data_IF_859142771480
#
_entry.id   IF_859142771480
#
_cell.length_a   1.000
_cell.length_b   1.000
_cell.length_c   1.000
_cell.angle_alpha   90.00
_cell.angle_beta   90.00
_cell.angle_gamma   90.00
#
_symmetry.space_group_name_H-M   'P 1'
#
loop_
_entity.id
_entity.type
_entity.pdbx_description
1 polymer ?
#
# COMPACT_ATOMS: atom_id res chain seq x y z
N UNK A 1 -21.23 -7.05 -41.44
CA UNK A 1 -20.96 -6.19 -40.06
C UNK A 1 -19.70 -6.02 -40.16
N UNK A 2 -19.19 -4.49 -39.93
CA UNK A 2 -17.71 -4.55 -39.50
C UNK A 2 -17.53 -4.78 -38.09
N UNK A 3 -17.22 -5.60 -37.43
CA UNK A 3 -16.70 -5.94 -36.05
C UNK A 3 -15.88 -4.74 -35.97
N UNK A 4 -16.46 -4.37 -34.63
CA UNK A 4 -15.97 -2.89 -34.44
C UNK A 4 -15.39 -2.59 -33.43
N UNK A 5 -13.66 -3.03 -33.25
CA UNK A 5 -12.61 -3.28 -32.61
C UNK A 5 -13.11 -2.24 -30.97
N UNK A 6 -13.54 -2.37 -29.98
CA UNK A 6 -13.11 -2.00 -28.84
C UNK A 6 -11.98 -2.64 -27.95
N UNK A 7 -11.24 -1.70 -27.37
CA UNK A 7 -9.82 -2.16 -26.58
C UNK A 7 -10.01 -1.88 -24.88
N UNK A 8 -9.98 -2.45 -24.25
CA UNK A 8 -9.26 -2.26 -23.18
C UNK A 8 -7.85 -2.64 -22.45
N UNK A 9 -7.80 -1.80 -21.65
CA UNK A 9 -5.88 -2.09 -21.11
C UNK A 9 -6.05 -1.86 -19.62
N UNK A 10 -5.73 -2.00 -19.01
CA UNK A 10 -5.69 -1.98 -17.34
C UNK A 10 -3.50 -2.14 -16.98
N UNK A 11 -3.22 -0.76 -16.14
CA UNK A 11 -1.90 -1.24 -15.76
C UNK A 11 -1.71 -0.67 -14.38
N UNK A 12 -1.22 -1.16 -13.49
CA UNK A 12 -0.87 -0.83 -12.34
C UNK A 12 0.22 0.42 -12.25
N UNK A 13 -0.27 1.66 -11.47
CA UNK A 13 0.41 2.24 -11.59
C UNK A 13 0.69 2.05 -9.85
N UNK A 14 1.88 2.91 -9.06
CA UNK A 14 2.63 2.42 -7.83
C UNK A 14 1.64 3.19 -6.89
N UNK A 15 1.04 2.73 -6.48
CA UNK A 15 0.13 3.15 -5.22
C UNK A 15 0.23 3.33 -3.93
N UNK A 16 -0.02 4.45 -3.36
CA UNK A 16 -0.28 4.50 -1.57
C UNK A 16 -1.09 4.26 -0.80
N UNK A 17 -1.60 3.62 0.08
CA UNK A 17 -2.66 3.36 0.88
C UNK A 17 -2.99 4.93 1.39
N UNK A 18 -4.48 4.59 1.01
CA UNK A 18 -5.24 5.74 1.47
C UNK A 18 -6.28 5.22 2.58
N UNK A 19 -6.26 6.34 3.63
CA UNK A 19 -7.71 5.55 4.59
C UNK A 19 -8.77 6.59 5.18
N UNK A 20 -10.30 6.32 5.36
CA UNK A 20 -11.05 6.59 5.28
C UNK A 20 -11.15 7.93 6.40
N UNK A 21 -11.36 8.80 6.05
CA UNK A 21 -11.47 10.01 6.96
C UNK A 21 -12.44 11.13 7.40
N UNK A 22 -12.99 10.36 8.51
CA UNK A 22 -13.84 11.53 8.95
C UNK A 22 -12.33 12.30 10.05
N UNK A 23 -13.01 13.41 9.40
CA UNK A 23 -11.38 14.18 9.52
C UNK A 23 -10.90 14.84 11.28
N UNK A 24 -11.91 14.18 12.00
CA UNK A 24 -11.72 14.27 13.65
C UNK A 24 -11.13 12.54 14.00
N UNK A 25 -11.61 11.84 13.21
CA UNK A 25 -11.35 10.51 13.74
C UNK A 25 -9.88 9.98 13.59
N UNK A 26 -9.56 10.28 12.49
CA UNK A 26 -8.40 9.66 12.15
C UNK A 26 -6.96 10.48 12.62
N UNK A 27 -7.60 11.94 12.57
CA UNK A 27 -6.30 12.79 12.76
C UNK A 27 -6.16 12.70 14.23
N UNK A 28 -7.84 12.14 15.59
CA UNK A 28 -7.29 11.82 16.61
C UNK A 28 -6.61 10.73 17.03
N UNK A 29 -6.67 9.68 15.81
CA UNK A 29 -5.77 8.08 16.16
C UNK A 29 -4.45 8.66 15.59
N UNK A 30 -4.28 9.42 14.58
CA UNK A 30 -2.33 9.28 14.57
C UNK A 30 -1.76 10.88 15.49
N UNK A 31 -2.76 11.65 16.16
CA UNK A 31 -2.14 12.39 17.13
C UNK A 31 -2.30 11.53 18.49
N UNK A 32 -2.89 10.36 18.40
CA UNK A 32 -3.11 9.81 20.03
C UNK A 32 -1.84 8.65 19.70
N UNK A 33 -0.99 8.14 18.44
CA UNK A 33 -0.17 7.58 18.31
C UNK A 33 0.88 8.26 18.15
N UNK A 34 1.16 9.13 17.88
CA UNK A 34 2.34 9.70 18.10
C UNK A 34 2.79 10.66 19.15
N UNK A 35 1.63 11.08 20.36
CA UNK A 35 2.02 11.69 21.67
C UNK A 35 2.39 10.82 22.33
N UNK A 36 1.54 9.27 22.35
CA UNK A 36 2.01 8.44 23.47
C UNK A 36 3.18 7.23 22.94
N UNK A 37 2.97 7.09 21.83
CA UNK A 37 3.66 5.95 21.18
C UNK A 37 3.28 4.32 22.01
N UNK A 38 4.33 3.71 22.22
CA UNK A 38 3.96 2.28 22.84
C UNK A 38 2.87 1.47 22.23
N UNK A 39 1.67 0.89 22.80
CA UNK A 39 0.81 0.13 22.63
C UNK A 39 -0.33 0.78 21.73
N UNK A 40 -0.22 2.33 21.86
CA UNK A 40 -0.86 2.82 20.53
C UNK A 40 -0.18 2.52 19.20
N UNK A 41 1.19 2.56 18.94
CA UNK A 41 1.93 2.52 17.74
C UNK A 41 1.74 1.12 17.46
N UNK A 42 1.70 0.09 18.35
CA UNK A 42 1.64 -1.30 18.19
C UNK A 42 -0.04 -1.49 17.27
N UNK A 43 -0.84 -1.17 18.09
CA UNK A 43 -2.47 -1.42 17.80
C UNK A 43 -2.65 -0.93 16.14
N UNK A 44 -1.61 0.02 15.93
CA UNK A 44 -2.04 0.52 14.68
C UNK A 44 -1.58 -0.39 13.35
N UNK A 45 -0.17 -0.93 13.95
CA UNK A 45 0.47 -1.86 13.14
C UNK A 45 -0.87 -3.31 13.12
N UNK A 46 -1.13 -3.57 14.45
CA UNK A 46 -1.45 -5.09 14.51
C UNK A 46 -3.05 -5.11 13.95
N UNK A 47 -3.69 -4.22 14.12
CA UNK A 47 -5.17 -3.82 13.62
C UNK A 47 -5.14 -4.56 12.12
N UNK A 48 -4.12 -3.71 11.19
CA UNK A 48 -3.83 -3.95 9.87
C UNK A 48 -3.67 -5.48 9.26
N UNK A 49 -2.32 -5.19 9.77
CA UNK A 49 -1.28 -6.57 9.34
C UNK A 49 -2.30 -7.49 9.85
N UNK A 50 -2.48 -7.94 11.26
CA UNK A 50 -2.99 -9.10 11.84
C UNK A 50 -4.38 -9.44 10.21
N UNK A 51 -5.26 -8.62 10.46
CA UNK A 51 -6.67 -8.98 9.43
C UNK A 51 -6.54 -9.05 8.33
N UNK A 52 -5.35 -8.43 7.52
CA UNK A 52 -4.77 -9.07 6.44
C UNK A 52 -4.21 -10.21 6.62
N UNK A 53 -3.31 -10.58 7.05
CA UNK A 53 -3.13 -12.29 7.27
C UNK A 53 -3.76 -13.21 7.69
N UNK A 54 -4.80 -12.89 7.90
CA UNK A 54 -6.37 -13.76 8.38
C UNK A 54 -7.08 -14.04 7.51
N UNK A 55 -7.29 -13.12 6.39
CA UNK A 55 -7.80 -12.92 5.28
C UNK A 55 -7.29 -13.85 3.99
N UNK A 56 -5.86 -13.32 3.86
CA UNK A 56 -4.54 -14.09 3.37
C UNK A 56 -4.93 -15.27 3.39
N UNK A 57 -4.62 -15.77 4.70
CA UNK A 57 -4.88 -17.26 5.19
C UNK A 57 -6.09 -18.36 4.67
N UNK A 58 -7.32 -16.94 4.87
CA UNK A 58 -8.59 -17.89 4.56
C UNK A 58 -8.52 -17.96 2.92
N UNK A 59 -8.32 -16.77 2.21
CA UNK A 59 -8.00 -17.20 0.52
C UNK A 59 -7.21 -18.21 0.29
N UNK A 60 -6.45 -18.08 0.75
CA UNK A 60 -5.04 -19.83 0.05
C UNK A 60 -5.68 -21.40 1.07
N UNK A 61 -6.74 -21.39 1.60
CA UNK A 61 -6.55 -22.22 2.36
C UNK A 61 -8.22 -22.74 2.10
N UNK A 62 -8.91 -22.08 1.62
CA UNK A 62 -10.59 -22.00 1.60
C UNK A 62 -11.10 -22.02 -0.31
N UNK A 63 -9.78 -21.11 -0.84
CA UNK A 63 -10.13 -21.04 -2.39
C UNK A 63 -10.86 -19.97 -2.49
N UNK A 64 -11.82 -20.65 -3.77
CA UNK A 64 -12.88 -20.04 -4.14
C UNK A 64 -13.90 -20.02 -3.54
N UNK A 65 -14.40 -21.09 -2.34
CA UNK A 65 -15.84 -20.97 -1.37
C UNK A 65 -15.38 -19.90 -0.51
N UNK A 66 -14.37 -19.09 -0.34
CA UNK A 66 -14.26 -17.90 0.82
C UNK A 66 -14.50 -16.47 0.18
N UNK A 67 -15.01 -16.81 -0.93
CA UNK A 67 -15.32 -15.41 -1.87
C UNK A 67 -16.72 -15.29 -1.72
N UNK A 68 -16.96 -14.71 -1.05
CA UNK A 68 -18.26 -14.05 -1.51
C UNK A 68 -19.30 -13.11 -2.23
N UNK A 69 -20.26 -13.24 -2.79
CA UNK A 69 -20.78 -12.42 -3.82
C UNK A 69 -21.47 -10.48 -2.93
N UNK A 70 -20.98 -9.74 -3.75
CA UNK A 70 -22.00 -9.07 -2.75
C UNK A 70 -22.10 -7.02 -3.69
N UNK A 71 -22.96 -6.13 -3.63
CA UNK A 71 -22.39 -5.23 -4.28
C UNK A 71 -22.12 -3.84 -3.24
N UNK A 72 -21.63 -2.83 -3.80
CA UNK A 72 -21.25 -1.81 -3.60
C UNK A 72 -22.23 -0.62 -3.27
N UNK A 73 -22.32 0.05 -2.65
CA UNK A 73 -23.21 1.57 -2.55
C UNK A 73 -23.60 2.15 -3.94
N UNK A 74 -22.99 2.06 -5.32
CA UNK A 74 -23.27 1.76 -6.42
C UNK A 74 -24.10 1.00 -7.03
N UNK A 75 -24.44 0.13 -6.35
CA UNK A 75 -25.22 -1.36 -6.95
C UNK A 75 -23.97 -1.90 -8.01
N UNK A 76 -23.07 -2.01 -8.14
CA UNK A 76 -21.95 -2.44 -8.93
C UNK A 76 -21.62 -4.24 -8.20
N UNK A 77 -21.37 -5.07 -8.55
CA UNK A 77 -20.86 -6.11 -8.23
C UNK A 77 -19.41 -6.09 -7.72
N UNK A 78 -19.39 -6.96 -6.43
CA UNK A 78 -17.98 -6.90 -5.67
C UNK A 78 -18.32 -8.18 -5.15
N UNK A 79 -16.57 -9.14 -5.66
CA UNK A 79 -16.18 -10.04 -4.67
C UNK A 79 -15.27 -9.31 -2.97
N UNK A 80 -15.64 -10.46 -2.23
CA UNK A 80 -15.22 -9.96 -1.20
C UNK A 80 -15.05 -11.32 -0.05
N UNK A 81 -13.79 -11.33 0.89
CA UNK A 81 -13.73 -12.29 1.84
C UNK A 81 -13.92 -11.75 3.56
N UNK A 82 -14.55 -12.40 4.61
CA UNK A 82 -14.76 -11.58 5.67
C UNK A 82 -14.05 -12.65 6.62
N UNK A 83 -14.07 -12.27 7.76
CA UNK A 83 -13.58 -12.42 8.86
C UNK A 83 -13.92 -11.96 10.08
N UNK A 84 -14.98 -12.25 10.91
CA UNK A 84 -15.35 -11.53 12.17
C UNK A 84 -15.68 -9.98 11.37
N UNK A 85 -15.15 -8.71 11.56
CA UNK A 85 -15.44 -7.05 11.78
C UNK A 85 -14.39 -6.76 10.86
N UNK A 86 -13.45 -8.09 9.63
CA UNK A 86 -12.88 -7.49 8.80
C UNK A 86 -13.54 -7.86 7.78
N UNK A 87 -13.19 -7.51 6.27
CA UNK A 87 -13.34 -7.80 4.94
C UNK A 87 -12.23 -7.26 4.36
N UNK A 88 -11.62 -7.84 3.27
CA UNK A 88 -10.95 -8.02 2.38
C UNK A 88 -11.86 -7.84 0.72
N UNK A 89 -12.18 -6.46 0.14
CA UNK A 89 -13.12 -6.26 -0.92
C UNK A 89 -12.26 -6.38 -2.51
N UNK A 90 -12.84 -6.67 -3.73
CA UNK A 90 -12.13 -6.17 -4.92
C UNK A 90 -13.32 -6.05 -5.86
N UNK A 91 -13.43 -4.79 -6.11
CA UNK A 91 -14.22 -4.22 -7.34
C UNK A 91 -13.80 -3.05 -7.83
N UNK A 92 -14.48 -3.02 -9.17
CA UNK A 92 -14.26 -2.21 -10.28
C UNK A 92 -15.21 -1.20 -10.19
N UNK A 93 -15.34 -0.01 -11.28
CA UNK A 93 -16.10 1.42 -11.44
C UNK A 93 -15.11 1.78 -12.90
N UNK A 94 -16.53 2.57 -12.91
CA UNK A 94 -16.19 3.37 -14.01
C UNK A 94 -16.45 4.97 -13.52
N UNK A 95 -15.39 6.04 -14.13
CA UNK A 95 -15.86 7.19 -13.29
C UNK A 95 -16.73 8.26 -14.30
N UNK A 96 -17.11 9.27 -13.76
CA UNK A 96 -18.13 10.35 -14.27
C UNK A 96 -17.29 10.40 -15.85
N UNK A 97 -16.21 11.24 -15.83
CA UNK A 97 -15.04 11.51 -17.15
C UNK A 97 -15.38 10.00 -17.99
N UNK A 98 -14.97 9.29 -17.20
CA UNK A 98 -14.68 7.82 -18.04
C UNK A 98 -15.88 6.93 -18.55
N UNK A 99 -17.06 7.57 -17.84
CA UNK A 99 -18.59 7.11 -18.62
C UNK A 99 -18.60 8.09 -19.69
N UNK A 100 -18.36 9.39 -19.79
CA UNK A 100 -18.32 10.64 -20.53
C UNK A 100 -17.45 10.07 -21.90
N UNK A 101 -16.07 9.44 -21.91
CA UNK A 101 -15.47 8.99 -22.41
C UNK A 101 -15.48 7.89 -23.87
N UNK A 102 -16.63 6.71 -22.35
CA UNK A 102 -17.37 5.77 -22.89
C UNK A 102 -18.37 5.83 -23.97
N UNK A 103 -18.89 6.73 -23.74
CA UNK A 103 -20.01 7.32 -24.50
C UNK A 103 -19.75 7.78 -26.06
N UNK A 104 -18.61 8.68 -25.76
CA UNK A 104 -18.38 9.58 -27.32
C UNK A 104 -17.19 8.47 -28.02
N UNK A 105 -16.54 7.55 -27.47
CA UNK A 105 -15.53 6.98 -28.10
C UNK A 105 -14.25 8.10 -27.85
N UNK A 106 -13.01 7.30 -28.01
CA UNK A 106 -11.83 7.65 -28.03
C UNK A 106 -11.57 8.20 -29.61
N UNK A 107 -10.64 9.65 -29.20
CA UNK A 107 -10.40 10.31 -30.91
C UNK A 107 -9.37 9.59 -31.93
N UNK A 108 -8.91 8.50 -31.03
CA UNK A 108 -8.25 7.15 -32.13
C UNK A 108 -8.30 6.33 -31.45
N UNK A 109 -8.62 5.14 -32.24
CA UNK A 109 -8.95 3.74 -31.91
C UNK A 109 -7.55 2.63 -31.39
N UNK A 110 -6.28 3.43 -31.60
CA UNK A 110 -4.92 2.73 -30.89
C UNK A 110 -4.67 3.63 -29.54
N UNK A 111 -5.06 4.71 -29.34
CA UNK A 111 -4.66 5.67 -28.07
C UNK A 111 -5.83 5.52 -26.65
N UNK A 112 -5.37 4.72 -25.50
CA UNK A 112 -6.07 4.49 -24.63
C UNK A 112 -6.10 5.68 -23.80
N UNK A 113 -7.52 6.24 -23.32
CA UNK A 113 -7.79 6.62 -22.01
C UNK A 113 -8.39 6.06 -21.07
N UNK A 114 -8.10 6.84 -19.63
CA UNK A 114 -8.74 6.26 -18.38
C UNK A 114 -10.18 6.49 -18.45
N UNK A 115 -10.94 5.50 -18.03
CA UNK A 115 -12.12 5.53 -18.12
C UNK A 115 -12.54 5.30 -16.34
N UNK A 116 -12.04 4.19 -15.54
CA UNK A 116 -12.06 3.88 -13.81
C UNK A 116 -11.09 3.55 -13.91
N UNK A 117 -11.16 2.18 -12.32
CA UNK A 117 -10.26 1.75 -11.69
C UNK A 117 -10.92 0.22 -11.29
N UNK A 118 -9.82 -0.69 -11.11
CA UNK A 118 -10.20 -1.81 -10.14
C UNK A 118 -9.72 -1.68 -9.30
N UNK A 119 -10.25 -1.98 -7.95
CA UNK A 119 -9.54 -1.68 -6.76
C UNK A 119 -9.75 -2.86 -5.86
N UNK A 120 -8.92 -3.17 -4.63
CA UNK A 120 -8.78 -3.80 -3.48
C UNK A 120 -8.36 -2.94 -2.28
N UNK A 121 -9.78 -3.11 -1.60
CA UNK A 121 -9.79 -2.93 -0.42
C UNK A 121 -10.32 -3.30 1.41
N UNK A 122 -9.21 -3.20 1.98
CA UNK A 122 -9.56 -4.00 3.63
C UNK A 122 -10.19 -3.05 4.35
N UNK A 123 -11.22 -3.36 4.61
CA UNK A 123 -11.76 -2.65 5.88
C UNK A 123 -11.71 -3.54 7.12
N UNK A 124 -11.28 -2.52 8.57
CA UNK A 124 -11.37 -3.00 9.34
C UNK A 124 -12.30 -2.55 10.57
N UNK A 125 -12.43 -3.66 11.26
CA UNK A 125 -13.76 -2.84 12.63
C UNK A 125 -14.58 -2.55 11.85
N UNK A 126 -15.25 -3.26 11.00
CA UNK A 126 -16.72 -2.32 10.10
C UNK A 126 -17.91 -3.01 11.18
N UNK A 127 -18.58 -1.84 11.26
CA UNK A 127 -19.96 -1.91 11.97
C UNK A 127 -19.32 -1.17 13.53
N UNK A 128 -18.76 -0.62 13.95
CA UNK A 128 -17.94 0.27 15.08
C UNK A 128 -17.35 1.37 14.82
N UNK A 129 -17.40 2.10 15.80
CA UNK A 129 -16.95 3.89 15.95
C UNK A 129 -15.69 3.68 15.33
N UNK A 130 -14.55 2.66 15.26
CA UNK A 130 -13.06 2.66 14.91
C UNK A 130 -12.91 1.47 13.20
N UNK A 131 -14.54 1.81 12.20
CA UNK A 131 -14.20 1.49 10.89
C UNK A 131 -13.04 1.92 10.20
N UNK A 132 -12.45 1.31 9.70
CA UNK A 132 -11.61 1.97 8.88
C UNK A 132 -11.22 1.59 7.48
N UNK A 133 -11.90 1.73 5.92
CA UNK A 133 -11.60 1.37 4.97
C UNK A 133 -9.98 1.87 4.69
N UNK A 134 -9.46 0.89 3.93
CA UNK A 134 -7.82 0.95 3.40
C UNK A 134 -8.15 0.72 1.87
N UNK A 135 -7.46 1.61 0.87
CA UNK A 135 -7.07 0.89 -0.11
C UNK A 135 -5.53 0.48 -0.52
N UNK A 136 -5.83 -1.20 -1.17
CA UNK A 136 -4.55 -1.87 -0.50
C UNK A 136 -4.54 -2.04 -2.38
N UNK A 137 -4.86 -1.88 -3.12
CA UNK A 137 -4.47 -1.72 -4.50
C UNK A 137 -5.47 -0.96 -5.21
N UNK A 138 -5.49 -0.14 -6.42
CA UNK A 138 -5.89 -0.20 -7.79
C UNK A 138 -5.36 -0.22 -9.02
N UNK A 139 -5.94 -0.29 -9.66
CA UNK A 139 -5.24 -0.63 -11.18
C UNK A 139 -6.05 0.54 -12.19
N UNK A 140 -5.66 1.77 -13.07
CA UNK A 140 -6.52 2.38 -14.06
C UNK A 140 -7.27 1.37 -15.03
N UNK A 141 -8.53 1.51 -15.30
CA UNK A 141 -9.24 1.11 -16.60
C UNK A 141 -9.22 2.19 -17.84
N UNK A 142 -8.28 1.49 -19.09
CA UNK A 142 -8.19 2.70 -20.10
C UNK A 142 -9.09 2.01 -20.84
N UNK A 143 -9.39 2.51 -22.42
CA UNK A 143 -10.45 2.47 -22.84
C UNK A 143 -10.03 3.31 -24.46
N UNK A 144 -9.37 2.53 -25.48
CA UNK A 144 -9.73 2.71 -26.92
C UNK A 144 -11.06 1.99 -27.55
N UNK A 145 -11.63 2.92 -28.33
CA UNK A 145 -12.67 2.53 -29.49
C UNK A 145 -13.98 3.61 -29.47
N UNK A 146 -14.48 3.37 -30.47
CA UNK A 146 -15.96 3.95 -30.86
C UNK A 146 -16.88 4.36 -29.78
N UNK A 147 -17.68 5.18 -29.55
CA UNK A 147 -18.27 5.72 -28.61
C UNK A 147 -19.40 4.60 -28.56
N UNK A 148 -20.14 4.11 -27.12
CA UNK A 148 -21.09 2.84 -26.79
C UNK A 148 -22.18 3.54 -26.49
N UNK A 149 -23.35 3.55 -26.97
CA UNK A 149 -24.74 4.37 -27.13
C UNK A 149 -25.04 4.44 -25.84
N UNK A 150 -25.62 4.94 -24.68
CA UNK A 150 -26.32 5.02 -23.41
C UNK A 150 -26.90 3.78 -22.55
N UNK A 151 -27.37 3.57 -23.87
CA UNK A 151 -28.65 2.13 -23.35
C UNK A 151 -27.28 0.51 -23.33
N UNK A 152 -26.53 1.21 -24.11
CA UNK A 152 -25.54 -0.33 -24.36
C UNK A 152 -24.83 -0.45 -23.14
N UNK A 153 -24.13 0.95 -23.26
CA UNK A 153 -23.33 1.29 -22.02
C UNK A 153 -23.93 0.86 -20.71
N UNK A 154 -25.08 1.12 -20.06
CA UNK A 154 -26.21 0.32 -19.23
C UNK A 154 -25.98 -0.75 -18.61
N UNK A 155 -26.31 -1.12 -20.24
CA UNK A 155 -26.41 -3.29 -19.82
C UNK A 155 -24.48 -4.06 -19.81
N UNK A 156 -23.87 -3.11 -20.14
CA UNK A 156 -22.80 -3.81 -20.60
C UNK A 156 -21.72 -3.58 -18.65
N UNK A 157 -21.98 -2.31 -18.30
CA UNK A 157 -21.59 -1.82 -17.18
C UNK A 157 -21.59 -3.25 -16.30
N UNK A 158 -22.24 -3.61 -16.06
CA UNK A 158 -22.32 -4.61 -14.80
C UNK A 158 -21.32 -6.05 -15.52
N UNK A 159 -21.94 -6.56 -16.43
CA UNK A 159 -20.78 -7.61 -17.29
C UNK A 159 -19.60 -7.33 -16.67
N UNK A 160 -18.65 -6.20 -17.51
CA UNK A 160 -17.98 -5.54 -18.08
C UNK A 160 -17.08 -5.66 -16.87
N UNK A 161 -17.92 -4.83 -15.57
CA UNK A 161 -17.43 -5.01 -13.90
C UNK A 161 -17.21 -6.61 -13.20
N UNK A 162 -18.21 -7.65 -13.79
CA UNK A 162 -17.90 -8.75 -12.85
C UNK A 162 -17.03 -9.27 -13.85
N UNK A 163 -16.43 -9.40 -14.95
CA UNK A 163 -15.21 -9.97 -15.48
C UNK A 163 -14.23 -9.41 -14.52
N UNK A 164 -14.14 -7.85 -14.84
CA UNK A 164 -13.11 -7.18 -14.16
C UNK A 164 -12.77 -7.39 -12.38
N UNK A 165 -14.17 -7.65 -11.87
CA UNK A 165 -13.92 -8.24 -10.45
C UNK A 165 -13.11 -9.75 -9.97
N UNK A 166 -13.62 -10.44 -11.58
CA UNK A 166 -13.26 -11.80 -11.37
C UNK A 166 -11.68 -11.93 -11.59
N UNK A 167 -11.12 -11.18 -12.36
CA UNK A 167 -9.67 -11.30 -12.75
C UNK A 167 -9.28 -10.11 -11.61
N UNK A 168 -9.61 -9.24 -11.12
CA UNK A 168 -8.74 -8.88 -9.90
C UNK A 168 -8.94 -10.06 -8.96
N UNK A 169 -9.90 -10.41 -8.50
CA UNK A 169 -9.68 -11.95 -7.37
C UNK A 169 -8.85 -12.75 -7.97
N UNK A 170 -8.56 -13.10 -9.12
CA UNK A 170 -7.62 -14.14 -9.62
C UNK A 170 -6.55 -13.85 -9.56
N UNK A 171 -6.41 -12.74 -9.52
CA UNK A 171 -4.75 -11.72 -9.39
C UNK A 171 -4.54 -11.90 -7.97
N UNK A 172 -5.70 -11.28 -7.11
CA UNK A 172 -5.16 -11.57 -5.14
C UNK A 172 -4.92 -12.79 -5.26
N UNK A 173 -5.77 -13.68 -5.42
CA UNK A 173 -5.86 -14.97 -4.93
C UNK A 173 -4.29 -16.06 -5.77
N UNK A 174 -3.96 -15.72 -6.58
CA UNK A 174 -2.48 -16.29 -7.21
C UNK A 174 -1.24 -15.94 -6.45
N UNK A 175 -1.28 -14.30 -6.36
CA UNK A 175 -0.37 -13.61 -5.60
C UNK A 175 -0.31 -14.22 -4.14
N UNK A 176 -1.64 -14.42 -3.03
CA UNK A 176 -1.58 -14.93 -2.31
C UNK A 176 -1.29 -16.04 -1.93
N UNK A 177 -1.55 -17.08 -2.85
CA UNK A 177 -0.90 -18.38 -3.02
C UNK A 177 1.00 -18.15 -3.08
N UNK A 178 1.27 -17.55 -4.33
CA UNK A 178 2.56 -17.55 -4.42
C UNK A 178 3.38 -17.13 -3.20
N UNK A 179 2.86 -16.07 -2.27
CA UNK A 179 3.74 -15.40 -1.00
C UNK A 179 3.58 -16.62 0.07
N UNK A 180 3.14 -17.46 0.30
CA UNK A 180 2.96 -18.62 0.66
C UNK A 180 3.81 -19.83 0.25
N UNK A 181 4.55 -19.69 -1.20
CA UNK A 181 5.58 -20.78 -1.24
C UNK A 181 6.75 -19.99 -1.62
N UNK A 182 6.85 -18.91 -0.58
CA UNK A 182 8.30 -18.00 -0.66
C UNK A 182 9.35 -18.49 0.69
N UNK A 183 8.92 -19.20 1.59
CA UNK A 183 9.35 -20.03 3.04
C UNK A 183 10.89 -19.91 3.50
N UNK A 184 11.65 -19.64 2.27
CA UNK A 184 13.25 -19.94 2.66
C UNK A 184 14.15 -19.12 1.92
N UNK A 185 13.84 -17.78 1.67
CA UNK A 185 14.70 -16.85 0.79
C UNK A 185 15.17 -15.43 1.45
N UNK A 186 16.43 -15.58 1.34
CA UNK A 186 16.78 -14.19 1.65
C UNK A 186 16.70 -12.68 1.41
N UNK A 187 16.45 -11.57 1.70
CA UNK A 187 15.87 -10.42 1.93
C UNK A 187 16.02 -9.77 -0.15
N UNK A 188 17.00 -10.16 -0.55
CA UNK A 188 17.52 -9.70 -2.08
C UNK A 188 16.46 -10.52 -3.06
N UNK A 189 16.73 -12.14 -2.79
CA UNK A 189 16.49 -13.24 -3.63
C UNK A 189 14.75 -13.25 -3.29
N UNK A 190 14.59 -12.47 -2.17
CA UNK A 190 13.28 -12.93 -2.30
C UNK A 190 11.86 -11.22 -2.64
N UNK A 191 12.49 -10.12 -2.89
CA UNK A 191 12.22 -9.21 -3.57
C UNK A 191 12.13 -9.23 -4.93
N UNK A 192 13.12 -10.12 -5.49
CA UNK A 192 13.12 -10.54 -7.09
C UNK A 192 11.98 -11.69 -7.01
N UNK A 193 12.30 -12.56 -6.40
CA UNK A 193 11.09 -13.84 -6.51
C UNK A 193 9.50 -12.84 -6.41
N UNK A 194 9.06 -12.02 -5.50
CA UNK A 194 8.17 -11.90 -5.46
C UNK A 194 7.51 -11.01 -6.47
N UNK A 195 8.85 -10.15 -7.04
CA UNK A 195 8.45 -9.11 -8.39
C UNK A 195 7.70 -10.17 -9.31
N UNK A 196 8.59 -11.65 -9.55
CA UNK A 196 8.39 -12.31 -10.94
C UNK A 196 7.01 -13.04 -10.37
N UNK A 197 6.64 -13.39 -9.42
CA UNK A 197 5.40 -14.40 -9.17
C UNK A 197 3.91 -13.69 -9.26
N UNK A 198 4.28 -12.45 -8.75
CA UNK A 198 3.84 -10.93 -8.88
C UNK A 198 3.56 -11.22 -10.22
N UNK A 199 4.02 -10.46 -11.16
CA UNK A 199 4.26 -10.82 -12.32
C UNK A 199 3.89 -12.29 -12.90
N UNK A 200 3.77 -13.36 -12.78
CA UNK A 200 3.51 -14.72 -13.48
C UNK A 200 1.76 -14.60 -12.74
N UNK A 201 1.65 -13.59 -11.78
CA UNK A 201 0.08 -13.74 -11.31
C UNK A 201 -0.66 -12.91 -12.24
N UNK A 202 0.23 -12.15 -12.84
CA UNK A 202 -0.52 -10.84 -13.24
C UNK A 202 -0.82 -11.27 -14.93
N UNK A 203 0.13 -12.16 -15.55
CA UNK A 203 0.06 -12.99 -16.52
C UNK A 203 -0.85 -13.58 -16.68
N UNK A 204 -0.98 -14.56 -15.67
CA UNK A 204 -2.13 -15.57 -15.76
C UNK A 204 -3.91 -15.18 -15.53
N UNK A 205 -3.74 -14.18 -14.44
CA UNK A 205 -5.32 -13.22 -14.13
C UNK A 205 -5.08 -12.57 -15.87
N UNK A 206 -4.16 -11.98 -16.69
CA UNK A 206 -4.59 -11.55 -17.80
C UNK A 206 -4.84 -12.26 -19.20
N UNK A 207 -5.70 -11.72 -19.83
CA UNK A 207 -5.77 -12.02 -21.13
C UNK A 207 -5.94 -11.23 -22.01
N UNK A 208 -5.59 -11.11 -23.33
CA UNK A 208 -5.21 -10.73 -24.60
C UNK A 208 -6.23 -11.10 -25.46
N UNK A 209 -7.14 -10.04 -25.87
CA UNK A 209 -8.38 -9.96 -26.89
C UNK A 209 -9.53 -11.14 -26.59
N UNK A 210 -9.45 -11.20 -24.87
CA UNK A 210 -11.21 -11.88 -24.13
C UNK A 210 -11.86 -10.62 -24.53
N UNK A 211 -13.05 -11.88 -25.30
CA UNK A 211 -14.20 -11.40 -26.05
C UNK A 211 -15.25 -11.18 -24.62
N UNK A 212 -15.73 -10.19 -23.94
CA UNK A 212 -16.85 -9.86 -23.10
C UNK A 212 -17.78 -9.53 -23.98
N UNK A 213 -18.66 -10.81 -23.91
CA UNK A 213 -20.28 -10.30 -24.39
C UNK A 213 -21.19 -9.63 -23.70
N UNK A 214 -21.51 -8.67 -24.50
CA UNK A 214 -22.28 -7.12 -23.61
C UNK A 214 -23.62 -7.95 -23.88
N UNK A 215 -23.97 -8.17 -25.17
CA UNK A 215 -25.40 -8.31 -25.36
C UNK A 215 -25.56 -9.26 -26.76
N UNK A 216 -26.44 -9.53 -27.32
CA UNK A 216 -26.47 -10.23 -28.52
C UNK A 216 -25.78 -9.68 -29.74
N UNK A 217 -25.59 -8.42 -29.29
CA UNK A 217 -25.10 -7.74 -30.72
C UNK A 217 -23.99 -7.14 -30.47
N UNK A 218 -23.23 -7.43 -29.03
CA UNK A 218 -22.09 -6.03 -28.92
C UNK A 218 -21.12 -7.31 -28.18
N UNK A 219 -20.27 -7.46 -28.89
CA UNK A 219 -18.99 -8.08 -28.35
C UNK A 219 -17.87 -6.93 -27.95
N UNK A 220 -17.07 -6.69 -27.03
CA UNK A 220 -15.49 -6.09 -26.58
C UNK A 220 -14.91 -7.22 -26.43
N UNK A 221 -13.86 -6.84 -27.03
CA UNK A 221 -12.45 -6.71 -26.94
C UNK A 221 -11.58 -6.05 -25.61
N UNK A 222 -11.35 -7.10 -24.66
CA UNK A 222 -10.69 -6.59 -23.89
C UNK A 222 -8.77 -7.07 -23.53
N UNK A 223 -7.93 -6.19 -23.53
CA UNK A 223 -6.76 -6.56 -22.90
C UNK A 223 -6.63 -6.67 -21.48
N UNK A 224 -7.18 -7.83 -21.05
CA UNK A 224 -6.84 -7.45 -19.63
C UNK A 224 -5.31 -7.84 -18.85
N UNK A 225 -4.24 -6.67 -18.94
CA UNK A 225 -2.53 -6.97 -18.52
C UNK A 225 -3.18 -6.58 -17.10
N UNK A 226 -1.92 -7.18 -16.03
CA UNK A 226 -1.38 -6.95 -14.76
C UNK A 226 -0.30 -6.66 -14.81
N UNK A 227 -0.03 -5.16 -15.07
CA UNK A 227 1.31 -4.86 -15.16
C UNK A 227 2.25 -4.26 -13.85
N UNK A 228 2.97 -5.12 -13.37
CA UNK A 228 3.49 -4.41 -11.93
C UNK A 228 4.67 -3.50 -12.43
N UNK A 229 4.22 -2.13 -11.76
CA UNK A 229 5.20 -1.12 -11.58
C UNK A 229 6.64 -1.75 -10.78
N UNK A 230 7.55 -2.26 -11.22
CA UNK A 230 8.82 -3.04 -10.38
C UNK A 230 9.37 -2.37 -9.18
N UNK A 231 8.59 -1.49 -8.81
CA UNK A 231 9.26 -0.53 -7.32
C UNK A 231 8.28 -0.17 -6.39
N UNK A 232 6.90 -0.80 -6.56
CA UNK A 232 6.00 -0.44 -5.61
C UNK A 232 4.89 -1.40 -4.87
N UNK A 233 4.19 -2.18 -6.11
CA UNK A 233 3.48 -3.22 -5.08
C UNK A 233 3.91 -4.18 -4.54
N UNK A 234 5.62 -5.09 -4.77
CA UNK A 234 6.50 -5.58 -3.81
C UNK A 234 6.55 -5.03 -2.64
N UNK A 235 6.37 -3.90 -2.28
CA UNK A 235 6.15 -3.37 -1.13
C UNK A 235 5.36 -3.74 0.12
N UNK A 236 3.95 -3.20 -0.94
CA UNK A 236 2.93 -2.89 0.13
C UNK A 236 2.43 -4.83 0.14
N UNK A 237 2.22 -5.60 -0.89
CA UNK A 237 2.08 -6.95 -0.82
C UNK A 237 3.08 -7.54 -0.29
N UNK A 238 4.13 -7.26 -0.28
CA UNK A 238 5.57 -7.77 0.13
C UNK A 238 5.72 -7.66 1.30
N UNK A 239 5.42 -6.72 1.91
CA UNK A 239 5.84 -6.25 3.42
C UNK A 239 4.99 -7.01 4.53
N UNK A 240 3.63 -7.01 3.71
CA UNK A 240 2.74 -8.08 4.37
C UNK A 240 3.35 -9.37 4.16
N UNK A 241 3.70 -10.13 3.33
CA UNK A 241 4.21 -11.52 2.70
C UNK A 241 5.05 -11.98 3.09
N UNK A 242 6.07 -10.86 3.13
CA UNK A 242 7.49 -10.95 4.23
C UNK A 242 6.89 -11.08 5.83
N UNK A 243 6.61 -10.40 6.62
CA UNK A 243 6.06 -10.62 7.70
C UNK A 243 5.66 -12.02 7.90
N UNK A 244 4.75 -12.36 6.88
CA UNK A 244 4.13 -14.06 7.25
C UNK A 244 5.16 -15.31 6.75
N UNK A 245 5.98 -15.10 6.04
CA UNK A 245 7.40 -15.66 5.27
C UNK A 245 8.46 -15.52 6.48
N UNK A 246 8.51 -14.64 7.03
CA UNK A 246 9.61 -13.99 8.04
C UNK A 246 9.44 -14.73 9.70
N UNK A 247 7.98 -15.47 9.55
CA UNK A 247 7.71 -15.99 11.13
C UNK A 247 8.19 -17.54 10.74
N UNK A 248 8.59 -18.21 9.86
CA UNK A 248 8.79 -19.53 9.38
C UNK A 248 10.83 -19.35 9.46
N UNK A 249 11.36 -18.14 9.10
CA UNK A 249 12.87 -18.10 9.68
C UNK A 249 13.26 -17.80 11.10
N UNK A 250 13.69 -18.01 11.63
CA UNK A 250 14.48 -17.84 12.53
C UNK A 250 15.40 -16.60 13.03
N UNK A 251 14.25 -15.25 12.86
CA UNK A 251 14.95 -14.39 12.77
C UNK A 251 14.87 -13.25 13.82
N UNK A 252 15.67 -12.32 14.41
CA UNK A 252 16.61 -11.74 15.64
C UNK A 252 15.63 -10.59 15.71
N UNK A 253 15.59 -9.62 14.91
CA UNK A 253 15.02 -8.31 14.93
C UNK A 253 14.00 -7.95 13.32
N UNK A 254 12.88 -7.08 13.74
CA UNK A 254 12.04 -6.72 12.79
C UNK A 254 11.86 -5.33 13.01
N UNK A 255 11.66 -4.39 12.01
CA UNK A 255 11.25 -2.65 11.85
C UNK A 255 10.43 -2.74 11.17
N UNK A 256 8.97 -2.40 11.37
CA UNK A 256 8.27 -1.52 10.73
C UNK A 256 7.95 -0.41 10.88
N UNK A 257 7.91 0.30 9.69
CA UNK A 257 7.73 1.59 9.56
C UNK A 257 6.51 2.47 8.35
N UNK A 258 6.07 3.38 9.15
CA UNK A 258 4.48 3.40 8.20
C UNK A 258 4.56 5.08 8.38
N UNK A 259 5.40 5.97 6.99
CA UNK A 259 4.70 7.44 6.70
C UNK A 259 3.52 7.66 5.83
N UNK A 260 3.25 8.39 7.27
CA UNK A 260 1.88 9.32 6.52
C UNK A 260 2.23 10.23 6.21
N UNK A 261 1.49 11.65 5.05
CA UNK A 261 1.56 12.31 4.65
C UNK A 261 0.06 12.80 5.02
N UNK A 262 0.30 13.50 5.52
CA UNK A 262 -1.06 14.24 5.95
C UNK A 262 -0.92 16.20 5.95
N UNK A 263 -0.41 16.32 4.49
CA UNK A 263 -0.06 17.22 4.20
C UNK A 263 -0.77 17.32 2.48
N UNK A 264 -0.38 18.93 2.04
CA UNK A 264 -1.26 18.74 0.87
C UNK A 264 -0.74 18.71 -0.36
N UNK A 265 0.76 18.31 0.26
CA UNK A 265 2.22 18.66 -0.56
C UNK A 265 2.49 17.36 -0.96
N UNK A 266 2.64 17.05 -2.28
CA UNK A 266 3.70 15.75 -2.46
C UNK A 266 5.35 15.49 -1.84
N UNK A 267 5.28 14.23 -1.12
CA UNK A 267 6.75 14.33 -0.44
C UNK A 267 8.04 13.42 -1.21
N UNK A 268 8.78 13.76 -1.80
CA UNK A 268 9.95 12.79 -2.17
C UNK A 268 10.87 12.42 -1.04
N UNK A 269 10.98 11.46 -0.64
CA UNK A 269 11.31 10.65 0.08
C UNK A 269 12.41 9.62 -0.47
N UNK A 270 13.49 9.70 0.18
CA UNK A 270 14.75 8.28 0.38
C UNK A 270 15.22 7.59 1.44
N UNK A 271 15.48 6.44 1.23
CA UNK A 271 16.52 6.05 2.55
C UNK A 271 17.78 5.95 2.53
N UNK A 272 18.08 6.83 2.83
CA UNK A 272 19.41 7.40 2.41
C UNK A 272 20.67 6.68 3.10
N UNK A 273 20.30 5.72 4.11
CA UNK A 273 21.23 5.44 4.65
C UNK A 273 20.91 4.48 6.15
N UNK A 274 21.85 2.96 6.00
CA UNK A 274 21.56 1.98 6.32
C UNK A 274 22.42 1.25 7.59
N UNK A 275 22.54 1.21 8.46
CA UNK A 275 23.84 0.51 9.30
C UNK A 275 23.63 -0.90 9.62
N UNK A 276 24.78 -1.38 8.92
CA UNK A 276 24.69 -3.24 9.69
C UNK A 276 25.77 -3.17 10.21
N UNK A 277 26.13 -3.65 11.48
CA UNK A 277 27.48 -4.21 11.90
C UNK A 277 28.50 -3.52 11.71
N UNK A 278 29.03 -4.94 10.57
CA UNK A 278 30.54 -4.36 10.15
C UNK A 278 30.85 -3.44 8.51
N UNK A 279 29.22 -3.43 8.65
CA UNK A 279 29.68 -2.03 6.80
C UNK A 279 28.10 -1.18 7.04
N UNK A 280 28.51 -0.13 7.06
CA UNK A 280 27.54 0.88 6.54
C UNK A 280 27.75 0.87 5.29
N UNK A 281 26.65 0.47 4.55
CA UNK A 281 25.86 0.93 3.09
C UNK A 281 25.76 2.37 3.42
N UNK A 282 26.20 3.19 2.53
CA UNK A 282 25.62 4.39 2.12
C UNK A 282 24.79 4.16 1.34
N UNK A 283 23.45 4.84 1.12
CA UNK A 283 22.31 5.39 0.11
C UNK A 283 21.77 4.10 0.05
N UNK A 284 20.11 4.17 -0.74
CA UNK A 284 18.75 3.70 -0.37
C UNK A 284 20.10 2.04 -1.41
N UNK A 285 19.08 1.11 -0.82
CA UNK A 285 19.26 -0.49 -1.13
C UNK A 285 19.58 -0.11 -2.87
N UNK A 286 18.63 0.90 -3.41
CA UNK A 286 19.25 1.08 -4.86
C UNK A 286 19.27 2.73 -5.28
N UNK A 287 20.92 3.33 -5.10
CA UNK A 287 21.21 4.36 -5.44
C UNK A 287 20.36 5.10 -6.01
N UNK A 288 19.10 6.39 -5.89
CA UNK A 288 18.33 7.02 -6.59
C UNK A 288 17.16 6.20 -6.76
N UNK A 289 16.58 5.55 -5.42
CA UNK A 289 15.05 5.21 -5.62
C UNK A 289 14.49 6.10 -4.69
N UNK A 290 14.13 7.67 -5.10
CA UNK A 290 13.04 8.35 -4.46
C UNK A 290 11.89 7.81 -4.98
N UNK A 291 11.02 7.72 -3.83
CA UNK A 291 9.76 7.62 -3.24
C UNK A 291 9.05 8.57 -3.55
N UNK A 292 7.94 8.84 -3.92
CA UNK A 292 6.71 10.38 -3.75
C UNK A 292 5.42 9.47 -3.22
N UNK A 293 4.94 10.07 -2.16
CA UNK A 293 3.79 10.20 -1.30
C UNK A 293 2.78 11.40 -1.64
N UNK A 294 1.89 10.98 -1.85
CA UNK A 294 0.67 12.11 -2.86
C UNK A 294 0.72 12.91 -1.20
N UNK A 295 0.35 14.25 -1.58
CA UNK A 295 -0.42 14.93 -0.88
C UNK A 295 -2.07 14.34 -0.31
N UNK A 296 -2.65 15.27 0.21
CA UNK A 296 -4.23 15.05 0.44
C UNK A 296 -4.88 15.39 -0.49
N UNK A 297 -5.15 14.43 -1.37
CA UNK A 297 -5.91 14.47 -2.68
C UNK A 297 -6.96 13.57 -2.61
N UNK A 298 -7.46 13.95 -4.10
CA UNK A 298 -9.02 13.52 -3.98
C UNK A 298 -8.26 11.95 -4.44
N UNK A 299 -8.87 11.10 -3.43
CA UNK A 299 -8.50 9.34 -3.94
C UNK A 299 -8.70 9.21 -5.51
N UNK A 300 -7.79 8.18 -5.79
CA UNK A 300 -8.16 7.55 -7.25
C UNK A 300 -9.29 6.45 -7.30
N UNK A 301 -9.93 6.23 -6.33
CA UNK A 301 -11.08 5.84 -6.40
C UNK A 301 -12.50 6.67 -5.63
N UNK A 302 -13.58 6.26 -5.95
CA UNK A 302 -14.69 7.00 -5.47
C UNK A 302 -14.84 7.15 -4.09
N UNK A 303 -15.26 8.38 -3.86
CA UNK A 303 -15.21 9.27 -2.21
C UNK A 303 -15.92 7.90 -1.36
N UNK A 304 -17.04 7.46 -1.74
CA UNK A 304 -17.60 6.05 -0.92
C UNK A 304 -16.81 5.16 -0.15
N UNK A 305 -15.91 5.19 -0.82
CA UNK A 305 -14.85 4.16 -0.48
C UNK A 305 -13.49 4.26 0.47
N UNK A 306 -13.29 5.73 0.58
CA UNK A 306 -12.12 5.87 1.02
C UNK A 306 -12.01 7.15 1.60
N UNK A 307 -13.50 7.95 1.94
CA UNK A 307 -13.81 8.86 1.90
C UNK A 307 -12.88 10.45 0.50
N UNK A 308 -13.31 11.71 0.80
CA UNK A 308 -13.07 12.49 -0.24
C UNK A 308 -11.92 13.07 0.03
N UNK A 309 -11.12 12.62 1.35
CA UNK A 309 -10.00 13.51 1.83
C UNK A 309 -8.88 12.07 2.46
N UNK A 310 -8.95 11.36 1.68
CA UNK A 310 -7.94 10.43 2.02
C UNK A 310 -6.26 10.79 2.73
N UNK A 311 -6.33 9.98 3.55
CA UNK A 311 -3.98 10.61 4.01
C UNK A 311 -3.42 9.32 3.27
N UNK A 312 -2.38 9.96 2.48
CA UNK A 312 -1.93 8.71 1.71
C UNK A 312 -0.65 8.25 3.15
N UNK A 313 -0.23 7.41 2.51
CA UNK A 313 1.27 6.93 3.63
C UNK A 313 2.03 5.27 3.02
N UNK A 314 2.80 5.24 2.95
CA UNK A 314 3.68 4.18 2.90
C UNK A 314 4.44 3.46 4.30
N UNK A 315 4.61 1.51 3.49
CA UNK A 315 4.78 0.88 4.65
C UNK A 315 6.13 0.95 4.28
N UNK A 316 7.50 0.58 5.17
CA UNK A 316 8.90 0.08 4.92
C UNK A 316 9.19 -1.09 5.97
N UNK A 317 9.65 -2.09 5.60
CA UNK A 317 9.81 -3.37 6.58
C UNK A 317 11.74 -3.13 6.26
N UNK A 318 12.02 -3.66 7.74
CA UNK A 318 13.50 -3.92 7.76
C UNK A 318 14.22 -5.18 8.52
N UNK A 319 15.04 -5.91 8.49
CA UNK A 319 14.98 -7.00 9.34
C UNK A 319 16.49 -7.14 9.07
N UNK A 320 16.89 -7.46 10.57
CA UNK A 320 18.20 -7.65 10.38
C UNK A 320 18.62 -9.42 11.27
N UNK A 321 19.04 -10.23 10.27
CA UNK A 321 18.83 -11.23 10.92
C UNK A 321 20.48 -11.84 11.70
N UNK A 322 21.33 -10.93 11.44
CA UNK A 322 22.37 -10.75 12.65
C UNK A 322 21.94 -10.51 14.08
N UNK A 323 22.12 -11.50 14.77
CA UNK A 323 22.07 -11.27 16.43
C UNK A 323 22.85 -10.30 17.38
N UNK A 324 23.83 -10.21 16.26
CA UNK A 324 25.26 -9.00 17.21
C UNK A 324 25.18 -7.86 16.61
N UNK A 325 24.02 -7.26 15.52
CA UNK A 325 24.38 -6.29 14.83
C UNK A 325 23.20 -5.12 15.29
N UNK A 326 23.42 -4.11 15.31
CA UNK A 326 22.29 -2.93 15.53
C UNK A 326 21.77 -3.01 14.24
N UNK A 327 20.41 -2.26 14.30
CA UNK A 327 19.77 -1.95 13.13
C UNK A 327 19.68 -0.42 12.99
N UNK A 328 19.78 0.50 12.17
CA UNK A 328 19.75 1.60 12.17
C UNK A 328 19.31 2.58 10.74
N UNK A 329 18.89 3.22 10.20
CA UNK A 329 18.39 3.84 9.52
C UNK A 329 18.34 5.39 9.38
N UNK A 330 18.21 6.03 8.03
CA UNK A 330 18.07 7.51 8.06
C UNK A 330 17.19 7.59 7.17
N UNK A 331 15.69 8.45 6.98
CA UNK A 331 14.85 8.61 6.05
C UNK A 331 15.00 10.00 5.91
N UNK A 332 15.10 10.11 4.64
CA UNK A 332 15.34 12.22 4.04
C UNK A 332 14.26 12.39 3.08
N UNK A 333 13.51 13.27 3.30
CA UNK A 333 12.52 13.79 2.88
C UNK A 333 13.16 15.24 2.03
N UNK A 334 12.88 15.16 0.86
CA UNK A 334 13.45 16.42 -0.08
C UNK A 334 13.08 17.39 0.05
N UNK A 335 13.40 18.96 0.20
CA UNK A 335 12.64 20.62 0.44
C UNK A 335 12.17 20.40 -1.13
N UNK A 336 10.89 20.62 -0.82
CA UNK A 336 9.67 21.25 -2.13
C UNK A 336 9.51 22.81 -2.60
N UNK A 337 8.91 23.63 -2.93
CA UNK A 337 8.39 24.78 -2.88
C UNK A 337 7.81 25.28 -1.63
N UNK A 338 6.77 24.29 -1.01
CA UNK A 338 6.44 24.93 0.30
C UNK A 338 6.86 23.53 1.41
N UNK A 339 7.56 22.78 1.69
CA UNK A 339 7.58 21.50 2.43
C UNK A 339 9.64 22.20 2.96
N UNK A 340 9.92 22.30 3.88
CA UNK A 340 11.26 22.52 3.77
C UNK A 340 12.20 21.13 3.96
N UNK A 341 11.30 20.04 3.82
CA UNK A 341 12.15 18.93 3.68
C UNK A 341 12.45 18.21 5.27
N UNK A 342 12.44 17.16 5.64
CA UNK A 342 13.33 16.72 6.59
C UNK A 342 14.23 15.53 6.43
N UNK A 343 14.65 15.14 8.01
CA UNK A 343 15.40 13.70 7.82
C UNK A 343 14.73 13.26 9.52
N UNK A 344 14.62 11.26 9.18
CA UNK A 344 14.54 10.57 10.47
C UNK A 344 15.86 10.02 10.96
N UNK A 345 15.97 10.03 12.15
CA UNK A 345 16.88 8.87 12.05
C UNK A 345 16.15 7.42 13.25
N UNK A 346 16.13 6.25 12.54
CA UNK A 346 15.96 5.49 14.16
C UNK A 346 17.25 4.53 14.30
N UNK A 347 17.69 4.14 15.61
CA UNK A 347 17.83 3.57 15.80
C UNK A 347 18.11 2.35 16.38
N UNK A 348 18.02 1.10 16.20
CA UNK A 348 17.62 -0.21 16.93
C UNK A 348 19.23 -0.79 17.36
N UNK A 349 20.10 -0.23 18.73
CA UNK A 349 20.96 -1.34 19.14
C UNK A 349 20.76 -2.61 19.34
N UNK A 350 21.37 -2.98 19.19
CA UNK A 350 21.46 -4.56 19.57
C UNK A 350 21.47 -4.89 21.00
N UNK A 351 22.17 -4.23 21.94
CA UNK A 351 21.84 -3.67 23.24
C UNK A 351 21.38 -2.10 23.67
N UNK A 352 20.46 -2.37 24.50
CA UNK A 352 20.44 -0.88 24.53
C UNK A 352 19.09 -0.48 24.55
N UNK A 353 18.16 1.28 24.60
CA UNK A 353 16.68 1.11 24.33
C UNK A 353 17.48 2.06 22.58
N UNK A 354 16.01 1.81 21.80
CA UNK A 354 15.54 2.27 20.42
C UNK A 354 15.92 3.99 21.18
N UNK A 355 16.58 4.25 19.53
CA UNK A 355 16.17 6.34 19.56
C UNK A 355 16.10 6.25 18.35
N UNK A 356 15.18 7.48 18.53
CA UNK A 356 14.24 8.06 17.60
C UNK A 356 14.65 9.77 17.53
N UNK A 357 14.93 9.99 16.93
CA UNK A 357 15.07 11.68 16.16
C UNK A 357 14.62 12.35 14.83
N UNK A 358 14.44 13.28 14.83
CA UNK A 358 13.93 13.51 13.67
C UNK A 358 14.15 15.75 13.50
N UNK A 359 14.24 16.19 11.96
CA UNK A 359 14.52 17.70 12.70
C UNK A 359 13.91 17.94 10.95
N UNK A 360 14.06 19.14 10.51
CA UNK A 360 13.61 19.83 9.38
C UNK A 360 15.11 20.66 8.47
N UNK A 361 16.20 19.82 9.35
CA UNK A 361 17.48 19.76 8.70
C UNK A 361 17.84 19.09 7.31
N UNK A 362 17.73 19.36 6.54
CA UNK A 362 17.83 18.95 5.44
C UNK A 362 19.92 19.06 4.69
N UNK A 363 20.49 19.93 5.56
CA UNK A 363 21.81 20.07 5.15
C UNK A 363 22.66 19.32 5.17
N UNK A 364 22.60 18.21 6.13
CA UNK A 364 23.40 17.55 6.63
C UNK A 364 23.03 16.24 5.20
N UNK A 365 24.52 15.67 5.15
CA UNK A 365 24.81 14.41 4.35
C UNK A 365 23.94 13.00 5.47
N UNK A 366 23.45 12.27 4.90
CA UNK A 366 22.75 11.03 5.83
C UNK A 366 23.64 10.34 6.78
N UNK A 367 24.93 10.06 6.07
CA UNK A 367 26.05 9.82 7.39
C UNK A 367 26.48 10.74 8.32
N UNK A 368 26.28 11.89 7.99
CA UNK A 368 26.98 12.87 9.11
C UNK A 368 25.55 13.10 9.76
N UNK A 369 24.58 12.85 9.19
CA UNK A 369 22.63 12.95 9.94
C UNK A 369 22.90 12.05 10.94
N UNK A 370 23.29 10.59 10.72
CA UNK A 370 23.18 9.39 10.83
C UNK A 370 24.21 9.49 12.48
N UNK A 371 25.58 9.89 12.46
CA UNK A 371 26.42 9.84 13.40
C UNK A 371 26.39 10.90 14.66
N UNK A 372 25.24 12.28 14.20
CA UNK A 372 25.30 13.01 15.11
C UNK A 372 23.87 12.85 15.78
N UNK A 373 23.48 11.81 15.07
CA UNK A 373 21.89 11.77 16.14
C UNK A 373 21.92 10.30 16.32
N UNK A 374 22.29 9.05 15.79
CA UNK A 374 22.29 7.99 16.35
C UNK A 374 22.19 8.08 17.68
N UNK A 375 22.86 9.04 18.42
CA UNK A 375 22.91 8.48 20.23
C UNK A 375 21.86 9.72 20.54
N UNK A 376 21.27 10.01 20.27
CA UNK A 376 20.04 11.08 20.66
C UNK A 376 19.26 10.32 22.01
N UNK A 377 18.08 10.75 22.83
CA UNK A 377 17.88 10.65 24.37
C UNK A 377 16.82 9.16 23.60
N UNK A 378 16.94 7.95 24.14
CA UNK A 378 15.85 7.16 24.00
C UNK A 378 14.21 7.26 24.21
N UNK A 379 13.28 7.71 23.47
CA UNK A 379 11.73 8.32 23.60
C UNK A 379 11.09 7.19 22.88
N UNK A 380 10.03 7.40 23.32
CA UNK A 380 8.90 6.80 22.77
C UNK A 380 8.00 7.57 21.28
N UNK A 381 8.43 9.22 21.35
CA UNK A 381 7.68 10.08 20.62
C UNK A 381 8.49 10.92 20.49
N UNK A 382 9.00 11.73 19.35
CA UNK A 382 9.40 12.51 18.78
C UNK A 382 9.25 13.76 18.22
N UNK A 383 8.84 14.93 18.18
CA UNK A 383 8.46 16.37 17.49
C UNK A 383 9.07 17.32 17.25
N UNK A 384 9.16 17.51 15.98
CA UNK A 384 9.53 18.78 15.51
C UNK A 384 8.89 19.75 14.51
N UNK A 385 9.10 20.81 14.53
CA UNK A 385 7.74 21.51 13.61
C UNK A 385 8.89 23.01 13.38
N UNK A 386 8.84 23.33 12.06
CA UNK A 386 8.93 24.24 11.19
C UNK A 386 8.16 25.17 10.14
N UNK A 387 8.07 26.26 10.25
CA UNK A 387 6.86 26.81 10.03
C UNK A 387 5.22 26.33 9.85
N UNK A 388 4.18 26.02 9.15
CA UNK A 388 3.15 25.20 9.35
C UNK A 388 3.33 23.83 9.19
N UNK A 389 5.02 23.35 9.15
CA UNK A 389 4.71 21.48 9.18
C UNK A 389 5.41 21.23 10.25
N UNK A 390 4.88 20.39 10.95
CA UNK A 390 4.97 18.96 11.98
C UNK A 390 5.53 17.87 11.59
N UNK A 391 6.47 17.61 12.09
CA UNK A 391 7.09 16.06 12.13
C UNK A 391 6.96 15.59 13.43
N UNK A 392 6.48 14.26 13.19
CA UNK A 392 6.07 13.49 14.36
C UNK A 392 6.64 12.40 13.97
N UNK A 393 7.40 11.96 15.14
CA UNK A 393 7.49 9.91 15.15
C UNK A 393 7.33 9.42 16.26
N UNK A 394 6.84 8.19 15.92
CA UNK A 394 6.56 7.74 17.62
C UNK A 394 7.07 5.95 17.19
N UNK A 395 7.27 5.22 18.40
CA UNK A 395 7.87 4.14 18.91
C UNK A 395 6.57 3.26 19.38
N UNK A 396 6.54 2.01 19.36
CA UNK A 396 5.94 1.05 20.49
C UNK A 396 6.83 0.49 21.05
N UNK A 397 8.25 0.43 21.24
CA UNK A 397 8.67 0.48 22.32
C UNK A 397 10.41 1.00 22.34
N UNK A 398 10.54 1.30 23.72
CA UNK A 398 12.29 1.65 23.79
C UNK A 398 13.13 0.08 23.88
N UNK A 399 12.61 -0.68 24.46
CA UNK A 399 13.45 -2.22 24.36
C UNK A 399 13.07 -3.75 24.40
N UNK A 400 13.76 -4.75 24.21
CA UNK A 400 12.98 -5.84 24.47
C UNK A 400 12.20 -6.59 23.45
N UNK A 401 11.66 -7.87 23.80
CA UNK A 401 10.57 -8.58 22.82
C UNK A 401 9.59 -7.57 23.00
N UNK A 402 8.59 -7.89 21.49
CA UNK A 402 6.96 -7.46 21.78
C UNK A 402 6.71 -7.98 20.73
N UNK A 403 5.41 -8.77 21.29
CA UNK A 403 4.75 -9.44 20.05
C UNK A 403 4.57 -8.74 18.11
N UNK A 404 4.91 -9.84 17.71
CA UNK A 404 4.44 -9.22 16.51
C UNK A 404 3.18 -8.81 16.12
N UNK A 405 3.49 -8.07 15.10
CA UNK A 405 2.11 -7.41 14.42
C UNK A 405 0.99 -8.04 13.64
N UNK A 406 1.61 -8.99 13.61
CA UNK A 406 1.22 -10.32 11.97
C UNK A 406 0.32 -10.88 13.03
N UNK A 407 0.90 -11.94 13.79
CA UNK A 407 0.74 -13.14 14.78
C UNK A 407 0.79 -13.01 16.02
N UNK A 408 1.33 -12.35 17.25
CA UNK A 408 1.36 -12.05 17.79
C UNK A 408 2.73 -12.60 19.12
N UNK A 409 3.04 -13.64 17.68
CA UNK A 409 4.87 -14.17 17.94
C UNK A 409 5.62 -13.06 19.02
N UNK A 410 6.01 -13.70 20.26
CA UNK A 410 7.26 -12.71 20.71
C UNK A 410 8.75 -12.51 19.48
N UNK A 411 8.87 -11.67 19.66
CA UNK A 411 10.05 -11.75 19.12
C UNK A 411 10.55 -9.97 19.42
N UNK A 412 12.06 -9.61 18.76
CA UNK A 412 12.00 -7.94 18.83
C UNK A 412 11.61 -6.74 17.50
N UNK A 413 10.43 -7.08 17.84
CA UNK A 413 9.65 -6.58 16.83
C UNK A 413 9.53 -5.09 17.25
N UNK A 414 10.50 -4.18 16.51
CA UNK A 414 9.81 -3.00 16.30
C UNK A 414 8.89 -1.85 15.22
N UNK A 415 8.29 -1.22 15.55
CA UNK A 415 7.50 -0.34 14.92
C UNK A 415 7.73 0.94 15.05
N UNK A 416 7.14 1.85 14.06
CA UNK A 416 7.28 3.14 14.11
C UNK A 416 6.14 3.93 12.77
N UNK A 417 5.63 4.78 13.16
CA UNK A 417 4.74 5.69 12.79
C UNK A 417 5.32 7.35 12.53
N UNK A 418 5.66 7.30 11.61
CA UNK A 418 6.10 8.66 11.14
C UNK A 418 5.23 9.40 10.20
N UNK A 419 4.43 10.79 11.09
CA UNK A 419 3.52 11.76 10.37
C UNK A 419 4.20 13.34 9.93
N UNK A 420 3.53 13.55 8.91
CA UNK A 420 4.06 15.12 8.77
C UNK A 420 2.72 15.34 8.32
N UNK A 421 2.61 16.47 9.07
CA UNK A 421 1.43 17.42 9.09
C UNK A 421 1.85 18.87 8.87
N UNK A 422 0.63 19.45 7.94
CA UNK A 422 0.87 20.79 7.83
C UNK A 422 -0.67 21.57 8.46
N UNK A 423 -0.15 22.37 9.41
CA UNK A 423 -1.05 23.30 10.53
C UNK A 423 -2.18 24.34 10.11
#
# INVERSE_FOLDING_TARGET
MSDTEHQFNFGFDVHDQAVKNDNNSFKNLLDTITTQGGDSVHQLFASDLSALQNLYAAIATGGESVWLNGTDPSNLPVLYVEIGNTYLMVGAYFSEDGISILQKGTADLETFEDVGATYVTLTTGTGTDQERTIQVMANTIEYAGVGIAEIELEQAKENVIETLVGKTKEFVSLMVESLIEVGELDAVALDAKLASEAQKAGESAGTDGEEIVISETLTISANIEFVLGVAGVVFTLGTFAYGLIMLLLEKRMMSYVRFFNATSQEIDFSLCFIEKSCTSAIGPLIPNDVKTIPGISPAWVPAWMIGSTPIHYIDLAYFNTDLTADLGFVLKAAPNETCPGFNVVVNIPNTGENKLYGSFNTQDDCPSYWASHKDSPATLTFCATSGNFTLRVATNQLKGESSSPTDGTMGYNYEYAIVLEEN
#
